data_IF_422240657063
#
_entry.id   IF_422240657063
#
_cell.length_a   1.000
_cell.length_b   1.000
_cell.length_c   1.000
_cell.angle_alpha   90.00
_cell.angle_beta   90.00
_cell.angle_gamma   90.00
#
_symmetry.space_group_name_H-M   'P 1'
#
loop_
_entity.id
_entity.type
_entity.pdbx_description
1 polymer ?
#
# COMPACT_ATOMS: atom_id res chain seq x y z
N UNK A 1 21.53 -15.46 28.06
CA UNK A 1 20.60 -15.43 28.12
C UNK A 1 20.33 -14.54 29.14
N UNK A 2 19.00 -14.09 29.04
CA UNK A 2 17.92 -13.18 28.18
C UNK A 2 18.15 -11.52 27.92
N UNK A 3 18.37 -11.26 26.99
CA UNK A 3 18.30 -10.30 26.65
C UNK A 3 16.99 -9.93 25.57
N UNK A 4 15.52 -9.42 25.88
CA UNK A 4 14.49 -9.50 24.81
C UNK A 4 14.45 -10.35 23.76
N UNK A 5 13.93 -11.26 23.77
CA UNK A 5 13.66 -12.35 22.30
C UNK A 5 12.96 -11.86 21.66
N UNK A 6 13.73 -10.81 20.61
CA UNK A 6 12.86 -10.54 19.26
C UNK A 6 11.84 -11.70 18.65
N UNK A 7 10.79 -11.01 18.43
CA UNK A 7 9.64 -11.71 17.81
C UNK A 7 9.47 -11.66 16.70
N UNK A 8 9.32 -12.64 15.74
CA UNK A 8 8.51 -12.26 14.54
C UNK A 8 7.31 -12.74 14.55
N UNK A 9 6.52 -11.87 14.03
CA UNK A 9 5.00 -11.62 13.93
C UNK A 9 4.55 -11.55 12.02
N UNK A 10 3.43 -11.43 12.14
CA UNK A 10 2.86 -11.31 10.82
C UNK A 10 2.29 -9.84 11.00
N UNK A 11 2.70 -9.05 10.03
CA UNK A 11 2.73 -7.43 9.84
C UNK A 11 2.28 -6.94 8.56
N UNK A 12 1.16 -5.85 8.50
CA UNK A 12 0.36 -5.10 7.72
C UNK A 12 0.89 -3.92 7.52
N UNK A 13 1.58 -3.27 6.68
CA UNK A 13 1.81 -1.80 6.91
C UNK A 13 0.64 -1.40 5.55
N UNK A 14 -0.10 -0.55 6.00
CA UNK A 14 -1.30 0.18 5.32
C UNK A 14 -1.29 1.76 5.14
N UNK A 15 -1.58 2.53 4.04
CA UNK A 15 -2.14 3.53 3.44
C UNK A 15 -3.25 3.48 2.98
N UNK A 16 -4.51 4.42 3.19
CA UNK A 16 -5.26 4.85 2.31
C UNK A 16 -5.06 5.86 2.04
N UNK A 17 -5.21 6.61 0.13
CA UNK A 17 -5.33 7.76 -0.03
C UNK A 17 -6.24 8.46 -1.20
N UNK A 18 -7.03 9.23 -1.05
CA UNK A 18 -8.00 9.99 -2.23
C UNK A 18 -6.87 9.88 -2.92
N UNK A 19 -7.40 9.71 -4.79
CA UNK A 19 -6.98 10.33 -5.63
C UNK A 19 -7.18 11.82 -6.11
N UNK A 20 -7.93 12.06 -6.04
CA UNK A 20 -8.01 13.91 -6.40
C UNK A 20 -7.66 14.16 -8.01
N UNK A 21 -7.94 13.24 -8.54
CA UNK A 21 -7.95 13.22 -10.02
C UNK A 21 -6.31 13.58 -9.92
N UNK A 22 -5.12 13.02 -9.32
CA UNK A 22 -3.85 13.34 -9.55
C UNK A 22 -3.19 11.91 -10.04
N UNK A 23 -2.44 11.79 -11.30
CA UNK A 23 -1.69 11.11 -12.47
C UNK A 23 -0.80 9.85 -11.23
N UNK A 24 -0.27 10.33 -10.31
CA UNK A 24 0.78 10.43 -9.59
C UNK A 24 0.33 10.28 -8.18
N UNK A 25 -0.20 9.13 -7.40
CA UNK A 25 -0.53 8.75 -6.20
C UNK A 25 0.49 8.42 -5.32
N UNK A 26 1.17 9.16 -4.26
CA UNK A 26 1.97 8.83 -3.83
C UNK A 26 1.66 8.54 -2.14
N UNK A 27 1.31 7.28 -1.94
CA UNK A 27 1.14 6.12 -1.11
C UNK A 27 1.65 6.27 0.55
N UNK A 28 3.28 6.94 0.91
CA UNK A 28 3.32 7.35 2.18
C UNK A 28 4.07 8.36 1.75
N UNK A 29 4.04 9.05 2.44
CA UNK A 29 5.03 10.60 2.52
C UNK A 29 5.66 10.99 3.84
N UNK A 30 6.16 11.83 3.94
CA UNK A 30 6.43 12.20 5.45
C UNK A 30 5.69 13.01 6.23
N UNK A 31 4.69 14.04 5.37
CA UNK A 31 3.81 14.29 6.40
C UNK A 31 2.43 13.48 7.01
N UNK A 32 2.75 12.08 6.32
CA UNK A 32 1.57 11.46 7.12
C UNK A 32 1.52 10.98 8.41
N UNK A 33 0.85 11.31 8.95
CA UNK A 33 0.63 11.05 10.59
C UNK A 33 -0.37 9.69 10.72
N UNK A 34 -0.11 8.64 11.41
CA UNK A 34 -0.39 7.55 12.17
C UNK A 34 -2.09 7.59 12.61
N UNK A 35 -3.13 7.35 11.38
CA UNK A 35 -4.62 7.20 11.91
C UNK A 35 -5.24 6.38 11.89
N UNK A 36 -5.47 5.29 12.93
CA UNK A 36 -6.38 4.18 12.47
C UNK A 36 -8.06 4.26 11.37
N UNK A 37 -7.54 3.65 10.74
CA UNK A 37 -8.35 3.24 9.32
C UNK A 37 -7.82 4.24 8.27
N UNK A 38 -6.94 5.04 8.14
CA UNK A 38 -6.44 5.61 7.21
C UNK A 38 -4.96 5.00 7.07
N UNK A 39 -4.42 4.67 7.86
CA UNK A 39 -2.40 4.60 8.13
C UNK A 39 -2.02 4.39 9.35
N UNK A 40 -1.39 2.72 9.11
CA UNK A 40 -0.75 2.48 10.30
C UNK A 40 0.34 3.00 11.02
N UNK A 41 1.41 3.68 9.99
CA UNK A 41 2.35 4.45 10.20
C UNK A 41 2.84 5.77 10.01
N UNK A 42 3.73 6.88 10.35
CA UNK A 42 3.77 7.57 10.31
C UNK A 42 4.75 7.98 9.94
N UNK A 43 5.45 9.18 8.85
CA UNK A 43 6.61 9.90 8.02
C UNK A 43 6.87 8.85 7.09
N UNK A 44 5.77 8.12 6.57
CA UNK A 44 6.44 7.06 5.68
C UNK A 44 7.69 6.25 6.10
N UNK A 45 8.05 6.09 7.13
CA UNK A 45 8.86 5.56 8.12
C UNK A 45 8.33 4.15 8.95
N UNK A 46 8.83 2.88 9.37
CA UNK A 46 8.60 1.73 10.39
C UNK A 46 8.85 3.13 11.62
N UNK A 47 8.17 2.08 12.49
CA UNK A 47 8.74 2.32 13.90
C UNK A 47 9.83 1.72 14.37
N UNK A 48 10.40 2.52 15.57
CA UNK A 48 11.76 2.92 16.16
C UNK A 48 11.72 0.74 16.10
N UNK A 49 13.04 0.41 15.33
CA UNK A 49 13.30 -1.15 16.10
C UNK A 49 12.85 -2.27 15.23
N UNK A 50 12.26 -1.65 14.45
CA UNK A 50 11.54 -2.43 13.33
C UNK A 50 11.82 -2.77 11.96
N UNK A 51 12.12 -4.12 12.04
CA UNK A 51 12.18 -4.49 10.53
C UNK A 51 10.92 -5.10 9.92
N UNK A 52 10.70 -4.78 8.69
CA UNK A 52 9.96 -5.52 7.70
C UNK A 52 10.32 -6.40 6.86
N UNK A 53 10.02 -7.67 6.34
CA UNK A 53 10.33 -8.25 5.32
C UNK A 53 9.01 -8.29 4.82
N UNK A 54 8.61 -7.20 3.63
CA UNK A 54 7.68 -7.72 2.78
C UNK A 54 8.00 -8.34 1.90
N UNK A 55 6.69 -9.65 1.64
CA UNK A 55 6.60 -10.83 0.86
C UNK A 55 5.46 -10.94 -0.21
N UNK A 56 4.79 -9.69 0.40
CA UNK A 56 3.37 -9.30 -0.77
C UNK A 56 2.80 -8.03 -0.37
N UNK A 57 2.10 -7.84 -0.91
CA UNK A 57 1.32 -6.00 -1.37
C UNK A 57 -0.12 -6.30 -2.04
N UNK A 58 -0.81 -5.41 -1.39
CA UNK A 58 -2.30 -5.56 -1.37
C UNK A 58 -2.35 -4.03 -2.44
N UNK A 59 -3.18 -4.10 -3.36
CA UNK A 59 -3.65 -3.00 -3.78
C UNK A 59 -5.06 -3.03 -4.43
N UNK A 60 -6.18 -2.06 -3.16
CA UNK A 60 -7.49 -2.35 -3.83
C UNK A 60 -8.28 -0.82 -3.93
N UNK A 61 -9.08 -0.38 -4.28
CA UNK A 61 -9.86 0.87 -4.62
C UNK A 61 -11.45 0.85 -4.01
N UNK A 62 -11.64 1.68 -3.61
CA UNK A 62 -13.31 2.25 -3.46
C UNK A 62 -13.77 3.99 -3.81
N UNK A 63 -15.17 4.14 -3.57
CA UNK A 63 -15.45 5.17 -3.94
C UNK A 63 -16.03 5.70 -2.52
N UNK A 64 -15.67 6.42 -1.88
CA UNK A 64 -16.06 7.46 -0.31
C UNK A 64 -16.93 7.97 -1.06
N UNK A 65 -18.04 8.16 0.41
CA UNK A 65 -19.19 9.29 0.30
C UNK A 65 -19.10 10.81 -0.18
N UNK A 66 -17.63 11.36 0.45
CA UNK A 66 -16.99 12.30 0.21
C UNK A 66 -15.70 12.07 0.52
N UNK A 67 -14.53 13.19 0.27
CA UNK A 67 -13.72 13.45 0.48
C UNK A 67 -12.95 13.58 2.12
N UNK A 68 -14.44 13.21 2.73
CA UNK A 68 -14.13 13.99 4.66
C UNK A 68 -13.24 12.47 4.83
N UNK A 69 -12.83 12.66 5.87
CA UNK A 69 -11.84 11.70 6.74
C UNK A 69 -12.77 10.54 7.31
N UNK A 70 -13.78 10.88 7.44
CA UNK A 70 -14.63 9.73 8.22
C UNK A 70 -15.28 9.07 7.17
N UNK A 71 -15.68 9.83 6.01
CA UNK A 71 -16.69 9.10 4.47
C UNK A 71 -15.02 8.27 3.96
N UNK A 72 -13.60 8.56 4.18
CA UNK A 72 -12.76 7.80 4.04
C UNK A 72 -12.96 6.31 4.08
N UNK A 73 -12.86 6.71 5.76
CA UNK A 73 -12.71 5.74 7.17
C UNK A 73 -13.65 4.41 6.48
N UNK A 74 -14.89 4.57 6.58
CA UNK A 74 -15.97 3.52 6.04
C UNK A 74 -16.16 3.43 4.90
N UNK A 75 -14.95 3.64 4.09
CA UNK A 75 -15.64 2.94 2.76
C UNK A 75 -14.85 1.49 2.28
N UNK A 76 -15.94 0.83 1.71
CA UNK A 76 -15.59 -0.53 1.33
C UNK A 76 -14.78 -0.64 -0.31
N UNK A 77 -13.54 -1.57 0.28
CA UNK A 77 -12.42 -1.76 -1.20
C UNK A 77 -13.17 -2.53 -1.97
N UNK A 78 -12.40 -2.95 -3.09
CA UNK A 78 -12.82 -3.76 -4.04
C UNK A 78 -12.01 -4.06 -4.98
N UNK A 79 -11.54 -5.29 -5.91
CA UNK A 79 -11.03 -5.11 -6.74
C UNK A 79 -10.60 -3.47 -7.77
N UNK A 80 -9.29 -2.96 -8.13
CA UNK A 80 -8.81 -2.20 -9.22
C UNK A 80 -9.48 -2.39 -10.67
N UNK A 81 -9.99 -3.73 -11.05
CA UNK A 81 -10.32 -4.04 -12.50
C UNK A 81 -11.52 -3.36 -12.83
N UNK A 82 -12.14 -2.80 -11.59
CA UNK A 82 -13.47 -2.14 -12.20
C UNK A 82 -13.34 -0.44 -13.22
N UNK A 83 -12.04 -0.01 -12.52
CA UNK A 83 -11.58 0.92 -13.06
C UNK A 83 -10.37 0.84 -14.27
N UNK A 84 -10.82 1.18 -15.44
CA UNK A 84 -9.54 0.70 -16.13
C UNK A 84 -8.36 1.65 -16.10
N UNK A 85 -8.47 2.89 -15.67
CA UNK A 85 -7.48 4.25 -15.49
C UNK A 85 -6.40 3.34 -14.13
N UNK A 86 -6.93 2.57 -13.18
CA UNK A 86 -6.21 2.18 -12.01
C UNK A 86 -5.43 0.62 -12.09
N UNK A 87 -6.30 -0.01 -13.04
CA UNK A 87 -5.97 -1.48 -13.56
C UNK A 87 -5.01 -1.17 -15.10
N UNK A 88 -5.02 -0.58 -15.72
CA UNK A 88 -3.65 -0.40 -16.71
C UNK A 88 -2.53 0.91 -15.94
N UNK A 89 -2.19 1.20 -15.16
CA UNK A 89 -1.61 1.97 -14.33
C UNK A 89 -0.05 0.98 -14.44
N UNK A 90 1.20 2.00 -13.47
CA UNK A 90 2.02 0.95 -12.79
C UNK A 90 2.43 0.81 -11.23
N UNK A 91 2.80 0.51 -11.03
CA UNK A 91 3.32 0.78 -9.58
C UNK A 91 4.76 0.92 -9.59
N UNK A 92 5.42 1.25 -8.27
CA UNK A 92 6.59 1.25 -7.99
C UNK A 92 7.13 1.14 -6.16
N UNK A 93 7.92 0.83 -5.83
CA UNK A 93 8.00 0.57 -4.23
C UNK A 93 9.54 1.15 -4.20
N UNK A 94 9.93 1.83 -3.62
CA UNK A 94 11.37 2.16 -3.25
C UNK A 94 11.80 2.24 -1.87
N UNK A 95 12.81 1.88 -1.08
CA UNK A 95 13.01 2.08 0.03
C UNK A 95 14.17 3.05 0.13
N UNK A 96 14.49 3.52 0.90
CA UNK A 96 16.30 4.51 0.96
C UNK A 96 16.65 4.23 -0.24
N UNK A 97 15.74 5.15 -1.10
CA UNK A 97 16.22 5.56 -2.46
C UNK A 97 16.26 4.83 -3.63
N UNK A 98 16.61 3.19 -3.21
CA UNK A 98 16.68 1.81 -3.70
C UNK A 98 15.40 1.49 -4.31
N UNK A 99 14.96 0.79 -5.35
CA UNK A 99 13.94 0.75 -5.95
C UNK A 99 14.13 -1.07 -5.86
N UNK A 100 13.32 -1.20 -4.84
CA UNK A 100 12.63 -2.71 -5.08
C UNK A 100 12.08 -3.37 -5.66
N UNK A 101 11.05 -2.98 -5.75
CA UNK A 101 10.01 -2.88 -7.18
C UNK A 101 10.14 -1.89 -8.15
N UNK A 102 10.77 -2.56 -9.54
CA UNK A 102 10.44 -1.53 -10.92
C UNK A 102 9.31 -1.65 -11.33
N UNK A 103 8.31 -0.30 -11.44
CA UNK A 103 7.81 0.02 -12.99
C UNK A 103 6.71 -1.06 -13.61
N UNK A 104 6.08 -1.77 -12.11
CA UNK A 104 5.40 -3.09 -12.52
C UNK A 104 3.74 -2.85 -12.79
N UNK A 105 2.89 -3.38 -13.89
CA UNK A 105 1.59 -3.03 -13.53
C UNK A 105 0.86 -3.04 -13.04
N UNK A 106 0.07 -2.59 -12.67
CA UNK A 106 -1.15 -2.95 -11.83
C UNK A 106 -1.82 -3.87 -12.09
N UNK A 107 -1.93 -4.46 -13.07
CA UNK A 107 -2.84 -5.26 -13.59
C UNK A 107 -2.70 -7.19 -12.50
N UNK A 108 -1.40 -6.93 -12.26
CA UNK A 108 -0.93 -8.09 -11.38
C UNK A 108 -2.16 -8.37 -9.59
N UNK A 109 -2.62 -6.92 -9.53
CA UNK A 109 -3.59 -7.22 -8.56
C UNK A 109 -4.76 -7.69 -8.80
N UNK A 110 -5.17 -7.56 -10.02
CA UNK A 110 -6.46 -8.13 -10.78
C UNK A 110 -6.42 -9.75 -10.03
N UNK A 111 -6.85 -10.25 -8.97
CA UNK A 111 -7.23 -11.39 -8.89
C UNK A 111 -8.31 -12.00 -8.92
N UNK A 112 -9.41 -11.42 -9.95
CA UNK A 112 -10.31 -12.20 -10.13
C UNK A 112 -10.43 -13.02 -10.82
N UNK A 113 -11.74 -13.84 -10.36
CA UNK A 113 -11.36 -15.52 -10.90
C UNK A 113 -10.53 -16.67 -10.07
N UNK A 114 -9.49 -15.90 -8.99
CA UNK A 114 -8.26 -17.02 -8.72
C UNK A 114 -9.01 -17.24 -6.85
N UNK A 115 -9.90 -17.63 -6.84
CA UNK A 115 -10.72 -18.03 -5.78
C UNK A 115 -10.02 -18.64 -4.11
N UNK A 116 -8.91 -18.75 -4.51
CA UNK A 116 -7.44 -18.95 -3.69
C UNK A 116 -6.81 -17.85 -3.28
N UNK A 117 -6.40 -16.75 -4.24
CA UNK A 117 -6.22 -15.60 -3.86
C UNK A 117 -6.99 -14.25 -3.83
N UNK A 118 -6.55 -14.21 -2.42
CA UNK A 118 -7.11 -12.51 -1.65
C UNK A 118 -7.23 -11.48 -2.72
N UNK A 119 -8.17 -10.83 -3.21
CA UNK A 119 -8.74 -9.96 -3.76
C UNK A 119 -7.29 -8.81 -4.03
N UNK A 120 -6.93 -8.52 -4.93
CA UNK A 120 -5.54 -7.27 -4.98
C UNK A 120 -4.71 -7.34 -4.49
N UNK A 121 -4.19 -8.87 -4.07
CA UNK A 121 -3.29 -9.04 -3.86
C UNK A 121 -1.83 -10.13 -4.59
N UNK A 122 -0.93 -9.61 -4.71
CA UNK A 122 0.53 -9.16 -5.73
C UNK A 122 1.39 -10.03 -4.37
N UNK A 123 1.87 -11.07 -4.87
CA UNK A 123 2.97 -11.71 -4.15
C UNK A 123 4.36 -11.37 -5.15
N UNK A 124 5.41 -11.26 -3.58
CA UNK A 124 6.66 -11.08 -4.30
C UNK A 124 7.09 -12.18 -4.80
N UNK A 125 8.06 -12.67 -5.97
CA UNK A 125 8.93 -13.41 -5.97
C UNK A 125 10.30 -13.40 -5.16
N UNK A 126 10.37 -12.33 -4.57
CA UNK A 126 11.69 -12.27 -3.85
C UNK A 126 11.03 -11.09 -2.92
N UNK A 127 11.01 -11.52 -1.28
CA UNK A 127 10.56 -10.70 -0.15
C UNK A 127 11.73 -9.67 -0.14
N UNK A 128 11.60 -8.37 0.56
CA UNK A 128 12.59 -7.21 0.02
C UNK A 128 12.32 -6.86 2.11
N UNK A 129 13.51 -7.11 2.63
CA UNK A 129 13.89 -6.13 3.97
C UNK A 129 13.66 -4.67 3.90
N UNK A 130 12.85 -4.13 4.63
CA UNK A 130 13.21 -2.35 5.29
C UNK A 130 13.41 -2.47 6.53
N UNK A 131 14.33 -1.83 6.86
CA UNK A 131 14.71 -1.59 8.44
C UNK A 131 14.46 -0.26 8.60
N UNK A 132 13.47 0.14 9.66
CA UNK A 132 13.35 1.28 10.66
C UNK A 132 13.85 2.22 9.94
N UNK A 133 13.50 3.77 10.31
CA UNK A 133 14.23 4.78 9.61
C UNK A 133 14.58 5.58 8.47
N UNK A 134 13.71 4.26 7.50
CA UNK A 134 14.03 4.00 6.19
C UNK A 134 13.49 4.72 5.59
N UNK A 135 12.85 6.09 4.35
CA UNK A 135 11.71 6.36 4.03
C UNK A 135 11.32 5.01 3.07
N UNK A 136 10.27 4.70 3.00
CA UNK A 136 8.95 4.01 2.08
C UNK A 136 8.44 4.57 1.05
N UNK A 137 8.64 4.79 -0.02
CA UNK A 137 8.05 5.36 -1.41
C UNK A 137 7.37 4.26 -2.07
N UNK A 138 6.11 4.16 -2.35
CA UNK A 138 5.01 3.43 -2.87
C UNK A 138 4.38 4.58 -3.48
N UNK A 139 4.43 4.32 -5.35
CA UNK A 139 3.73 5.22 -5.90
C UNK A 139 3.23 4.65 -6.93
N UNK A 140 2.19 5.14 -7.45
CA UNK A 140 1.34 4.17 -8.45
C UNK A 140 1.15 5.65 -9.36
N UNK A 141 0.93 5.23 -11.18
CA UNK A 141 1.57 6.15 -11.87
C UNK A 141 0.15 5.57 -12.79
N UNK A 142 -0.54 6.36 -12.75
CA UNK A 142 -1.89 6.44 -13.97
C UNK A 142 -1.75 6.34 -15.29
N UNK A 143 -2.11 6.08 -16.30
CA UNK A 143 -1.91 6.61 -17.96
C UNK A 143 -3.06 7.65 -18.15
N UNK A 144 -4.11 7.11 -17.50
CA UNK A 144 -4.95 8.76 -17.21
C UNK A 144 -6.07 8.74 -16.14
N UNK A 145 -6.44 9.85 -15.84
CA UNK A 145 -8.03 10.12 -14.72
C UNK A 145 -9.15 9.73 -15.16
N UNK A 146 -9.20 9.77 -16.30
CA UNK A 146 -10.36 9.98 -17.20
C UNK A 146 -11.64 8.57 -16.89
N UNK A 147 -12.31 8.46 -16.58
CA UNK A 147 -12.96 7.68 -15.07
C UNK A 147 -12.97 7.18 -14.08
N UNK A 148 -11.43 8.29 -13.40
CA UNK A 148 -11.76 8.46 -12.29
C UNK A 148 -12.83 9.26 -11.18
N UNK A 149 -13.31 8.58 -10.75
CA UNK A 149 -14.41 8.96 -9.88
C UNK A 149 -13.49 10.25 -8.55
N UNK A 150 -14.08 11.17 -8.47
CA UNK A 150 -13.88 12.41 -7.70
C UNK A 150 -13.16 11.76 -5.97
N UNK A 151 -14.07 10.57 -5.94
CA UNK A 151 -14.14 10.19 -4.27
C UNK A 151 -13.56 8.92 -4.25
N UNK A 152 -12.82 8.81 -5.42
CA UNK A 152 -12.19 7.48 -5.56
C UNK A 152 -10.74 7.39 -4.38
N UNK A 153 -10.76 6.24 -3.32
CA UNK A 153 -9.89 6.40 -2.34
C UNK A 153 -9.11 5.47 -3.40
N UNK A 154 -7.78 4.69 -2.98
CA UNK A 154 -7.13 3.45 -3.20
C UNK A 154 -6.07 2.85 -1.96
N UNK A 155 -6.50 2.12 -1.54
CA UNK A 155 -5.90 1.70 -0.17
C UNK A 155 -4.17 0.65 -1.01
N UNK A 156 -3.62 0.56 0.06
CA UNK A 156 -2.01 -0.15 -0.34
C UNK A 156 -1.74 -0.93 1.31
N UNK A 157 -1.32 -2.13 0.68
CA UNK A 157 -0.85 -2.73 2.05
C UNK A 157 0.72 -3.50 1.69
N UNK A 158 1.76 -2.83 2.32
CA UNK A 158 2.52 -4.23 2.45
C UNK A 158 3.03 -5.00 3.33
N UNK A 159 2.47 -6.50 2.64
CA UNK A 159 2.26 -7.66 3.71
C UNK A 159 3.50 -8.34 4.21
N UNK A 160 3.77 -8.65 5.20
CA UNK A 160 5.22 -9.88 5.24
C UNK A 160 5.30 -10.21 6.86
N UNK A 161 6.57 -10.48 6.89
CA UNK A 161 7.02 -10.74 8.28
C UNK A 161 7.68 -9.44 9.26
N UNK A 162 7.11 -9.04 9.98
CA UNK A 162 7.89 -7.78 11.06
C UNK A 162 8.66 -8.75 12.08
N UNK A 163 9.82 -7.75 12.91
CA UNK A 163 10.16 -8.58 13.77
C UNK A 163 9.51 -7.06 15.14
N UNK A 164 9.29 -7.92 16.05
CA UNK A 164 8.78 -7.17 17.08
C UNK A 164 9.23 -6.86 18.37
N UNK A 165 10.19 -5.78 18.95
CA UNK A 165 10.59 -5.47 20.02
C UNK A 165 10.13 -6.21 21.34
#
# INVERSE_FOLDING_TARGET
>A
MLQGKLRLADHLIYSIKPVKGAKTIKMFESQDVKEVGLRNISNAKLPKNMALLVSGIYMLQGIAGSQDVDAIKVTTFDTINNIGAFANGEFKLKANKKQLVSDTSNRNFITTGFDQVPKGFYKLANPRLIHDDIDIEFEIELGTITGVDPNAVIMVGLVGTATIP
#
